data_IF_873253342459
#
_entry.id   IF_873253342459
#
_cell.length_a   1.000
_cell.length_b   1.000
_cell.length_c   1.000
_cell.angle_alpha   90.00
_cell.angle_beta   90.00
_cell.angle_gamma   90.00
#
_symmetry.space_group_name_H-M   'P 1'
#
loop_
_entity.id
_entity.type
_entity.pdbx_description
1 polymer ?
#
# COMPACT_ATOMS: atom_id res chain seq x y z
N UNK A 1 7.12 -7.38 -1.63
CA UNK A 1 7.65 -6.21 -1.23
C UNK A 1 8.83 -5.50 -0.62
N UNK A 2 8.94 -6.93 0.41
CA UNK A 2 10.50 -6.48 0.90
C UNK A 2 11.55 -6.18 -0.37
N UNK A 3 11.54 -6.81 -1.55
CA UNK A 3 12.10 -6.70 -2.45
C UNK A 3 12.51 -5.22 -3.10
N UNK A 4 10.92 -4.62 -2.92
CA UNK A 4 10.90 -3.91 -3.38
C UNK A 4 11.56 -2.39 -2.70
N UNK A 5 11.43 -2.90 -1.36
CA UNK A 5 11.87 -1.97 -0.39
C UNK A 5 13.52 -1.93 -0.38
N UNK A 6 14.16 -2.73 -0.29
CA UNK A 6 15.47 -3.44 -0.05
C UNK A 6 16.59 -2.89 -1.66
N UNK A 7 15.39 -2.53 -2.72
CA UNK A 7 16.18 -2.43 -4.01
C UNK A 7 15.88 -0.82 -4.12
N UNK A 8 15.74 0.22 -3.27
CA UNK A 8 15.02 1.49 -3.01
C UNK A 8 14.33 1.53 -3.71
N UNK A 9 13.61 1.11 -4.45
CA UNK A 9 12.05 1.46 -5.41
C UNK A 9 11.26 1.99 -4.93
N UNK A 10 11.10 1.56 -4.00
CA UNK A 10 9.60 2.28 -2.26
C UNK A 10 10.38 2.55 -1.37
N UNK A 11 10.11 4.09 -1.38
CA UNK A 11 10.03 4.84 -0.24
C UNK A 11 9.29 4.76 0.71
N UNK A 12 9.96 5.18 1.97
CA UNK A 12 9.05 5.51 3.02
C UNK A 12 8.25 6.85 3.68
N UNK A 13 7.32 6.73 4.16
CA UNK A 13 6.93 8.08 4.87
C UNK A 13 7.18 9.44 4.20
N UNK A 14 7.69 9.43 2.82
CA UNK A 14 8.23 10.41 2.31
C UNK A 14 7.11 11.39 1.05
N UNK A 15 7.40 12.18 0.45
CA UNK A 15 6.60 12.47 -0.99
C UNK A 15 6.97 11.62 -2.06
N UNK A 16 6.33 11.06 -2.55
CA UNK A 16 6.26 10.02 -3.68
C UNK A 16 6.67 8.51 -2.91
N UNK A 17 6.36 8.58 -2.13
CA UNK A 17 6.90 7.09 -0.87
C UNK A 17 5.46 6.03 -1.22
N UNK A 18 5.67 4.91 -1.47
CA UNK A 18 4.99 3.73 -1.43
C UNK A 18 4.24 3.07 -0.42
N UNK A 19 5.25 3.44 0.49
CA UNK A 19 4.85 2.35 1.67
C UNK A 19 4.59 4.13 2.98
N UNK A 20 3.59 4.15 3.88
CA UNK A 20 3.54 5.18 5.07
C UNK A 20 3.17 4.03 6.27
N UNK A 21 4.28 4.07 7.42
CA UNK A 21 4.32 4.00 8.30
C UNK A 21 3.79 4.72 9.60
N UNK A 22 2.66 3.87 10.44
CA UNK A 22 2.08 5.17 11.32
C UNK A 22 2.44 4.72 12.90
N UNK A 23 3.25 5.06 13.38
CA UNK A 23 3.06 4.20 14.82
C UNK A 23 2.26 5.32 16.07
N UNK A 24 1.37 4.20 16.45
CA UNK A 24 0.68 4.39 17.82
C UNK A 24 1.84 4.38 18.53
N UNK A 25 0.48 4.59 19.91
CA UNK A 25 1.51 4.14 21.59
C UNK A 25 1.19 2.44 21.30
N UNK A 26 0.56 1.71 20.67
CA UNK A 26 0.69 0.70 21.35
C UNK A 26 1.26 -0.54 19.79
N UNK A 27 1.12 0.65 18.75
CA UNK A 27 0.77 -0.54 17.41
C UNK A 27 1.51 0.11 16.08
N UNK A 28 2.34 -0.62 15.49
CA UNK A 28 2.69 -0.05 14.13
C UNK A 28 1.88 -0.47 13.08
N UNK A 29 1.48 1.03 12.52
CA UNK A 29 0.83 0.74 11.29
C UNK A 29 1.25 0.73 9.84
N UNK A 30 1.14 -0.38 8.80
CA UNK A 30 1.49 0.00 7.75
C UNK A 30 0.85 0.06 6.69
N UNK A 31 0.99 0.92 5.90
CA UNK A 31 0.03 1.23 4.58
C UNK A 31 0.59 1.52 3.19
N UNK A 32 -0.02 1.08 2.49
CA UNK A 32 0.49 0.86 0.97
C UNK A 32 -0.71 2.22 0.48
N UNK A 33 0.35 2.48 -0.92
CA UNK A 33 -0.74 3.43 -1.46
C UNK A 33 -1.01 3.02 -2.43
N UNK A 34 -2.32 2.28 -2.75
CA UNK A 34 -2.13 0.74 -3.29
C UNK A 34 -2.49 1.00 -4.89
N UNK A 35 -2.74 1.77 -5.62
CA UNK A 35 -3.18 1.85 -7.15
C UNK A 35 -1.45 2.07 -7.41
N UNK A 36 -0.51 2.55 -7.09
CA UNK A 36 0.85 2.50 -7.38
C UNK A 36 1.79 1.28 -6.72
N UNK A 37 1.32 1.11 -5.40
CA UNK A 37 1.97 -0.24 -5.00
C UNK A 37 1.78 -1.56 -5.77
N UNK A 38 0.41 -1.77 -5.90
CA UNK A 38 -0.35 -2.77 -6.65
C UNK A 38 0.31 -2.71 -7.95
N UNK A 39 0.94 -1.89 -9.09
CA UNK A 39 1.67 -1.98 -10.19
C UNK A 39 3.04 -2.59 -10.05
N UNK A 40 3.54 -2.11 -9.19
CA UNK A 40 5.13 -2.37 -8.96
C UNK A 40 5.26 -3.73 -8.65
N UNK A 41 4.54 -3.88 -7.98
CA UNK A 41 3.89 -5.53 -7.30
C UNK A 41 3.51 -6.71 -8.38
N UNK A 42 2.74 -6.13 -8.97
CA UNK A 42 2.39 -7.05 -10.45
C UNK A 42 3.54 -7.00 -11.53
N UNK A 43 4.02 -6.11 -11.73
CA UNK A 43 5.31 -5.94 -12.70
C UNK A 43 6.68 -6.95 -11.97
N UNK A 44 6.73 -6.81 -10.61
CA UNK A 44 7.64 -7.41 -9.83
C UNK A 44 7.29 -8.77 -10.42
N UNK A 45 6.42 -9.78 -10.11
CA UNK A 45 5.71 -10.67 -9.87
C UNK A 45 5.69 -11.10 -12.06
N UNK A 46 5.09 -10.16 -12.51
CA UNK A 46 5.56 -10.75 -13.89
C UNK A 46 6.73 -10.83 -14.59
N UNK A 47 7.83 -10.36 -13.89
CA UNK A 47 9.63 -10.90 -14.22
C UNK A 47 10.06 -11.79 -13.49
N UNK A 48 9.16 -12.06 -12.29
CA UNK A 48 9.40 -13.00 -11.87
C UNK A 48 8.16 -15.04 -12.72
N UNK A 49 7.44 -14.55 -13.62
CA UNK A 49 7.07 -15.47 -14.45
C UNK A 49 5.97 -16.25 -13.83
N UNK A 50 5.75 -15.60 -12.52
CA UNK A 50 4.97 -16.48 -11.55
C UNK A 50 2.86 -16.85 -12.16
N UNK A 51 2.83 -18.14 -12.67
CA UNK A 51 1.25 -18.32 -13.50
C UNK A 51 -0.03 -17.93 -12.49
N UNK A 52 -0.86 -17.36 -13.52
CA UNK A 52 -1.93 -17.33 -12.85
C UNK A 52 -2.26 -16.04 -11.30
N UNK A 53 -1.38 -15.02 -11.52
CA UNK A 53 -0.96 -13.99 -11.24
C UNK A 53 -2.37 -12.57 -11.52
N UNK A 54 -3.24 -12.04 -10.09
CA UNK A 54 -4.43 -10.95 -10.82
C UNK A 54 -3.55 -10.26 -11.24
N UNK A 55 -3.80 -9.40 -12.45
CA UNK A 55 -3.37 -8.01 -13.52
C UNK A 55 -4.11 -7.00 -12.83
N UNK A 56 -5.33 -7.20 -12.18
CA UNK A 56 -5.85 -5.93 -11.54
C UNK A 56 -5.84 -5.92 -10.12
N UNK A 57 -5.40 -4.59 -9.75
CA UNK A 57 -5.17 -4.15 -8.53
C UNK A 57 -6.31 -4.40 -7.60
N UNK A 58 -7.64 -4.16 -7.54
CA UNK A 58 -8.38 -4.67 -6.73
C UNK A 58 -9.01 -5.66 -6.44
N UNK A 59 -8.61 -6.78 -7.32
CA UNK A 59 -8.46 -8.26 -7.28
C UNK A 59 -7.46 -8.97 -6.27
N UNK A 60 -6.37 -8.43 -6.51
CA UNK A 60 -4.95 -8.45 -5.81
C UNK A 60 -5.15 -7.77 -4.40
N UNK A 61 -5.81 -7.07 -4.05
CA UNK A 61 -6.07 -6.31 -2.77
C UNK A 61 -6.72 -7.19 -2.08
N UNK A 62 -8.38 -7.76 -3.00
CA UNK A 62 -9.26 -8.52 -2.59
C UNK A 62 -7.90 -10.20 -2.21
N UNK A 63 -7.57 -10.48 -2.69
CA UNK A 63 -6.84 -11.61 -1.78
C UNK A 63 -5.61 -11.40 -1.38
N UNK A 64 -5.50 -10.60 -1.20
CA UNK A 64 -4.39 -9.75 0.37
C UNK A 64 -5.51 -9.72 1.57
N UNK A 65 -6.64 -9.26 1.22
CA UNK A 65 -8.11 -9.29 2.72
C UNK A 65 -7.81 -10.85 3.14
N UNK A 66 -8.63 -11.75 2.00
CA UNK A 66 -8.94 -12.93 2.17
C UNK A 66 -8.08 -13.51 2.99
N UNK A 67 -7.27 -13.75 2.31
CA UNK A 67 -5.57 -14.22 3.05
C UNK A 67 -5.12 -13.81 4.69
N UNK A 68 -5.45 -12.72 5.04
CA UNK A 68 -5.43 -11.93 6.00
C UNK A 68 -3.97 -11.48 5.83
N UNK A 69 -3.45 -11.10 4.83
CA UNK A 69 -2.24 -10.26 4.75
C UNK A 69 -2.62 -8.95 4.70
N UNK A 70 -3.68 -8.08 4.56
CA UNK A 70 -4.37 -7.09 4.51
C UNK A 70 -5.67 -7.15 5.16
N UNK A 71 -5.85 -5.59 5.85
CA UNK A 71 -7.33 -5.62 6.46
C UNK A 71 -7.77 -4.71 5.31
N UNK A 72 -9.17 -4.65 5.70
CA UNK A 72 -10.02 -3.85 5.28
C UNK A 72 -9.78 -2.57 6.51
N UNK A 73 -10.61 -1.63 5.75
CA UNK A 73 -10.88 0.13 6.94
C UNK A 73 -11.83 0.10 7.49
N UNK A 74 -11.85 0.60 8.52
CA UNK A 74 -13.36 0.87 9.40
C UNK A 74 -14.46 0.56 9.07
N UNK A 75 -14.63 1.72 7.77
CA UNK A 75 -15.96 1.29 7.00
C UNK A 75 -16.01 0.14 6.35
N UNK A 76 -15.19 -0.93 6.33
CA UNK A 76 -15.20 -2.32 5.62
C UNK A 76 -14.73 -1.90 3.72
N UNK A 77 -14.70 -1.02 3.33
CA UNK A 77 -14.30 -1.27 2.59
C UNK A 77 -12.46 -1.57 1.90
N UNK A 78 -12.24 -1.52 0.91
CA UNK A 78 -10.61 -2.21 0.55
C UNK A 78 -9.45 -1.08 1.24
N UNK A 79 -10.09 -0.27 0.62
CA UNK A 79 -8.89 1.30 0.81
C UNK A 79 -9.50 2.07 1.70
N UNK A 80 -8.41 3.02 3.24
CA UNK A 80 -8.86 4.29 3.58
C UNK A 80 -7.96 4.83 2.75
N UNK A 81 -9.04 6.08 3.22
CA UNK A 81 -8.24 7.46 2.69
C UNK A 81 -7.37 8.23 3.62
N UNK A 82 -6.34 7.78 3.04
CA UNK A 82 -5.28 9.05 4.45
C UNK A 82 -4.46 10.44 3.14
N UNK A 83 -4.18 11.62 4.43
CA UNK A 83 -3.60 12.45 3.75
C UNK A 83 -2.83 12.11 4.66
N UNK A 84 -1.49 12.01 4.58
CA UNK A 84 0.10 11.85 5.30
C UNK A 84 0.53 13.75 5.04
N UNK A 85 0.81 14.55 6.53
CA UNK A 85 1.06 15.45 6.55
C UNK A 85 2.12 16.34 5.72
N UNK A 86 2.95 15.53 5.18
CA UNK A 86 4.18 15.84 4.34
C UNK A 86 3.61 15.80 3.24
N UNK A 87 2.93 15.52 2.55
CA UNK A 87 2.00 15.16 1.54
C UNK A 87 0.91 16.74 1.53
N UNK A 88 0.81 17.46 2.10
CA UNK A 88 0.10 18.95 2.22
C UNK A 88 0.87 20.07 1.59
N UNK A 89 0.18 20.28 0.66
CA UNK A 89 0.43 21.16 -0.76
C UNK A 89 -0.44 22.78 -1.12
N UNK A 90 0.10 23.82 -0.68
CA UNK A 90 -0.62 25.05 -0.83
C UNK A 90 -1.51 25.14 0.50
N UNK A 91 -1.38 24.90 1.49
CA UNK A 91 -2.24 24.56 2.29
C UNK A 91 -3.70 23.41 2.53
N UNK A 92 -3.67 22.74 1.06
CA UNK A 92 -4.74 21.18 0.86
C UNK A 92 -4.02 20.05 1.18
N UNK A 93 -4.61 19.27 1.79
CA UNK A 93 -3.84 18.07 1.98
C UNK A 93 -4.43 17.06 0.93
N UNK A 94 -3.31 16.32 0.35
CA UNK A 94 -3.26 15.06 -0.71
C UNK A 94 -3.97 13.86 0.19
N UNK A 95 -5.18 13.41 -0.22
CA UNK A 95 -5.55 12.26 -0.21
C UNK A 95 -5.26 11.25 -0.97
N UNK A 96 -4.73 10.02 -0.56
CA UNK A 96 -4.64 8.90 -1.25
C UNK A 96 -5.17 7.64 -0.60
N UNK A 97 -5.70 6.69 -1.41
CA UNK A 97 -6.16 5.38 -1.02
C UNK A 97 -5.53 4.33 -0.79
N UNK A 98 -5.13 3.96 0.26
CA UNK A 98 -4.49 3.45 1.24
C UNK A 98 -4.87 1.77 1.59
N UNK A 99 -4.30 0.72 0.95
CA UNK A 99 -4.64 -0.43 2.16
C UNK A 99 -3.77 -0.46 3.22
N UNK A 100 -4.33 -1.51 4.53
CA UNK A 100 -3.91 -0.92 5.21
C UNK A 100 -3.32 -2.76 5.59
N UNK A 101 -1.80 -3.03 5.55
CA UNK A 101 -1.81 -4.30 5.65
C UNK A 101 -1.29 -4.63 7.22
N UNK A 102 -1.71 -6.04 7.11
CA UNK A 102 -1.75 -6.98 8.41
C UNK A 102 -0.17 -7.21 8.75
N UNK A 103 0.46 -7.01 10.00
CA UNK A 103 1.73 -7.67 10.66
C UNK A 103 1.21 -8.56 11.58
#
# INVERSE_FOLDING_TARGET
>A
MRRLLASSQWLVNQRDARVWVRKSNQATHLYLVWKSAAKDIIELLAKDKIPGIPRDPDTLADILIERGLATKSASNERYESLAPEVLIKDDKPIWLPMLHISE
#
